data_IF_304247713658
#
_entry.id   IF_304247713658
#
_cell.length_a   1.000
_cell.length_b   1.000
_cell.length_c   1.000
_cell.angle_alpha   90.00
_cell.angle_beta   90.00
_cell.angle_gamma   90.00
#
_symmetry.space_group_name_H-M   'P 1'
#
loop_
_entity.id
_entity.type
_entity.pdbx_description
1 polymer ?
#
# COMPACT_ATOMS: atom_id res chain seq x y z
N UNK A 1 -23.26 -15.62 9.46
CA UNK A 1 -23.12 -14.25 9.71
C UNK A 1 -24.18 -13.29 8.95
N UNK A 2 -24.69 -12.15 9.64
CA UNK A 2 -25.81 -11.37 8.85
C UNK A 2 -24.80 -10.35 7.95
N UNK A 3 -25.53 -9.69 6.94
CA UNK A 3 -25.40 -9.22 5.61
C UNK A 3 -24.45 -7.83 6.65
N UNK A 4 -25.18 -7.49 7.51
CA UNK A 4 -24.32 -6.06 8.61
C UNK A 4 -23.12 -6.35 9.05
N UNK A 5 -23.25 -7.60 9.60
CA UNK A 5 -21.72 -8.08 10.22
C UNK A 5 -20.77 -8.04 9.64
N UNK A 6 -20.74 -8.79 7.77
CA UNK A 6 -20.13 -8.65 6.47
C UNK A 6 -19.63 -7.46 6.43
N UNK A 7 -21.14 -6.74 6.01
CA UNK A 7 -20.40 -5.05 6.29
C UNK A 7 -19.32 -4.51 6.62
N UNK A 8 -19.70 -5.05 8.11
CA UNK A 8 -18.43 -4.08 9.00
C UNK A 8 -17.59 -4.56 8.73
N UNK A 9 -17.30 -5.94 8.61
CA UNK A 9 -16.09 -6.61 7.94
C UNK A 9 -15.03 -6.05 7.15
N UNK A 10 -15.96 -5.96 6.02
CA UNK A 10 -15.17 -5.34 4.79
C UNK A 10 -14.95 -3.56 4.79
N UNK A 11 -15.67 -3.26 5.60
CA UNK A 11 -15.76 -1.83 5.82
C UNK A 11 -14.19 -1.66 6.78
N UNK A 12 -13.95 -2.32 7.55
CA UNK A 12 -12.77 -2.31 8.50
C UNK A 12 -11.46 -2.66 7.76
N UNK A 13 -11.64 -4.04 6.92
CA UNK A 13 -10.23 -4.51 5.78
C UNK A 13 -10.17 -2.93 4.85
N UNK A 14 -11.17 -2.64 4.32
CA UNK A 14 -11.05 -1.29 3.07
C UNK A 14 -10.34 -0.52 3.70
N UNK A 15 -10.23 0.00 5.16
CA UNK A 15 -9.88 0.92 6.14
C UNK A 15 -8.52 0.70 6.32
N UNK A 16 -8.37 -0.40 6.65
CA UNK A 16 -6.82 -1.69 6.85
C UNK A 16 -6.00 -1.08 5.54
N UNK A 17 -6.62 -1.06 4.15
CA UNK A 17 -5.96 -0.75 2.76
C UNK A 17 -5.76 1.03 2.83
N UNK A 18 -6.42 1.88 3.32
CA UNK A 18 -6.57 2.68 3.23
C UNK A 18 -5.51 3.18 4.51
N UNK A 19 -4.52 2.82 5.07
CA UNK A 19 -4.15 3.02 6.14
C UNK A 19 -2.69 2.34 5.55
N UNK A 20 -2.80 1.07 4.72
CA UNK A 20 -1.37 0.86 3.80
C UNK A 20 -0.89 1.66 2.90
N UNK A 21 -1.71 2.34 2.19
CA UNK A 21 -1.53 2.84 1.00
C UNK A 21 -0.97 4.67 1.56
N UNK A 22 -1.51 4.97 3.00
CA UNK A 22 -0.87 6.30 3.26
C UNK A 22 0.27 5.89 3.80
N UNK A 23 0.22 4.79 4.64
CA UNK A 23 2.24 4.84 5.04
C UNK A 23 3.44 4.53 3.85
N UNK A 24 2.49 3.18 2.57
CA UNK A 24 3.53 3.10 1.24
C UNK A 24 3.59 5.13 0.73
N UNK A 25 2.76 5.48 0.62
CA UNK A 25 2.88 6.90 0.33
C UNK A 25 4.08 7.62 0.79
N UNK A 26 4.42 7.86 2.17
CA UNK A 26 5.14 8.51 3.10
C UNK A 26 6.35 7.48 2.63
N UNK A 27 6.22 6.65 3.20
CA UNK A 27 7.69 5.56 3.34
C UNK A 27 7.93 5.59 1.68
N UNK A 28 7.17 5.56 0.44
CA UNK A 28 8.43 5.83 -0.85
C UNK A 28 8.54 7.26 -1.13
N UNK A 29 7.63 8.00 -0.20
CA UNK A 29 8.09 9.83 -0.62
C UNK A 29 9.94 9.67 0.15
N UNK A 30 10.41 9.45 1.48
CA UNK A 30 11.33 8.88 2.20
C UNK A 30 12.09 8.14 1.20
N UNK A 31 11.96 7.06 0.56
CA UNK A 31 12.73 6.55 -0.44
C UNK A 31 13.36 7.33 -1.43
N UNK A 32 12.56 7.89 -2.24
CA UNK A 32 13.13 8.81 -3.29
C UNK A 32 13.87 9.99 -2.73
N UNK A 33 14.05 10.43 -1.27
CA UNK A 33 14.85 11.43 -1.32
C UNK A 33 15.90 10.89 -0.74
N UNK A 34 16.27 9.72 -0.57
CA UNK A 34 17.08 9.01 0.24
C UNK A 34 17.96 8.03 -1.12
N UNK A 35 17.61 7.64 -2.18
CA UNK A 35 18.37 7.06 -3.33
C UNK A 35 19.02 7.53 -3.81
N UNK A 36 20.32 6.94 -4.46
CA UNK A 36 21.19 7.87 -5.18
C UNK A 36 20.74 7.77 -6.56
N UNK A 37 20.11 6.46 -6.92
CA UNK A 37 20.11 5.92 -7.84
C UNK A 37 18.55 6.62 -8.87
N UNK A 38 18.89 7.70 -10.08
CA UNK A 38 17.79 8.51 -10.67
C UNK A 38 16.77 7.77 -11.41
N UNK A 39 16.87 6.15 -11.72
CA UNK A 39 15.83 5.38 -11.83
C UNK A 39 14.74 5.35 -10.75
N UNK A 40 15.94 4.37 -10.06
CA UNK A 40 14.71 4.01 -8.56
C UNK A 40 14.16 5.24 -8.22
N UNK A 41 14.67 6.62 -7.86
CA UNK A 41 14.04 8.15 -7.46
C UNK A 41 12.45 8.26 -7.96
N UNK A 42 12.72 7.97 -9.47
CA UNK A 42 11.67 8.38 -10.42
C UNK A 42 10.77 7.46 -10.27
N UNK A 43 11.05 6.05 -9.98
CA UNK A 43 10.30 4.35 -9.70
C UNK A 43 9.36 5.36 -8.27
N UNK A 44 10.26 5.80 -7.54
CA UNK A 44 9.52 5.57 -6.15
C UNK A 44 8.59 7.11 -5.83
N UNK A 45 8.83 7.99 -6.64
CA UNK A 45 8.04 9.33 -6.88
C UNK A 45 6.68 8.81 -7.65
N UNK A 46 6.88 7.92 -8.06
CA UNK A 46 5.66 7.46 -9.11
C UNK A 46 4.64 6.50 -8.47
N UNK A 47 5.58 5.63 -7.48
CA UNK A 47 4.83 4.88 -6.70
C UNK A 47 4.12 5.75 -5.33
N UNK A 48 4.97 6.85 -4.82
CA UNK A 48 4.31 7.85 -3.80
C UNK A 48 2.64 8.45 -4.40
N UNK A 49 3.07 9.03 -5.73
CA UNK A 49 1.67 9.40 -6.36
C UNK A 49 0.68 7.99 -6.26
N UNK A 50 0.74 6.84 -6.88
CA UNK A 50 -0.09 5.88 -7.29
C UNK A 50 -0.48 5.71 -6.29
N UNK A 51 0.37 5.52 -4.67
CA UNK A 51 -0.81 5.10 -3.31
C UNK A 51 -1.29 6.01 -2.92
N UNK A 52 -1.33 7.84 -2.88
CA UNK A 52 -2.00 8.46 -2.72
C UNK A 52 -3.08 8.34 -3.57
N UNK A 53 -3.14 7.81 -4.53
CA UNK A 53 -4.10 7.77 -5.72
C UNK A 53 -5.13 6.62 -5.15
N UNK A 54 -4.61 6.00 -4.83
CA UNK A 54 -5.18 4.55 -4.13
C UNK A 54 -5.91 4.46 -3.15
N UNK A 55 -5.27 5.73 -2.31
CA UNK A 55 -6.10 6.13 -0.60
C UNK A 55 -7.06 6.92 -1.27
N UNK A 56 -7.03 8.01 -1.74
CA UNK A 56 -8.25 8.13 -2.58
C UNK A 56 -9.15 7.39 -2.87
N UNK A 57 -9.16 6.71 -3.86
CA UNK A 57 -10.05 5.75 -4.12
C UNK A 57 -10.88 4.86 -3.55
N UNK A 58 -9.98 4.25 -1.89
CA UNK A 58 -10.69 3.51 -0.97
C UNK A 58 -11.40 4.62 -0.61
N UNK A 59 -11.07 5.54 0.11
CA UNK A 59 -12.03 6.64 0.70
C UNK A 59 -12.95 6.69 -0.09
N UNK A 60 -13.17 6.88 -0.96
CA UNK A 60 -14.48 6.90 -2.19
C UNK A 60 -15.44 6.05 -2.11
N UNK A 61 -15.02 4.89 -2.05
CA UNK A 61 -15.50 3.38 -2.04
C UNK A 61 -16.06 2.65 -0.78
N UNK A 62 -15.24 3.52 0.46
CA UNK A 62 -15.63 3.38 1.80
C UNK A 62 -16.99 3.81 2.25
N UNK A 63 -17.07 5.36 1.76
CA UNK A 63 -18.31 6.31 1.93
C UNK A 63 -19.17 5.64 1.00
N UNK A 64 -19.04 5.13 0.09
CA UNK A 64 -20.17 5.20 -0.98
C UNK A 64 -20.95 3.33 -0.61
N UNK A 65 -19.99 2.84 0.49
CA UNK A 65 -20.74 1.86 0.94
C UNK A 65 -21.11 2.08 2.26
N UNK A 66 -20.96 3.33 2.64
CA UNK A 66 -21.61 3.67 4.30
C UNK A 66 -21.17 3.57 5.41
N UNK A 67 -19.96 3.71 5.00
CA UNK A 67 -18.59 3.88 6.20
C UNK A 67 -18.01 4.94 5.78
N UNK A 68 -17.28 5.34 7.13
CA UNK A 68 -16.23 6.59 7.41
C UNK A 68 -15.28 6.22 6.84
N UNK A 69 -13.90 6.65 5.86
CA UNK A 69 -12.55 6.25 6.04
C UNK A 69 -12.11 7.05 7.15
N UNK A 70 -11.22 6.37 7.71
CA UNK A 70 -10.16 5.69 8.37
C UNK A 70 -9.04 6.93 8.61
N UNK A 71 -9.08 7.61 9.43
CA UNK A 71 -7.53 8.41 8.98
C UNK A 71 -6.41 7.84 9.45
N UNK A 72 -6.24 6.31 9.20
CA UNK A 72 -5.24 5.72 9.98
C UNK A 72 -5.08 5.11 11.27
N UNK A 73 -5.85 5.88 12.20
CA UNK A 73 -5.81 6.07 13.78
C UNK A 73 -5.84 4.36 14.42
N UNK A 74 -6.85 3.86 13.50
CA UNK A 74 -7.33 2.63 14.38
C UNK A 74 -6.40 1.71 14.28
N UNK A 75 -5.73 1.44 12.64
CA UNK A 75 -4.57 0.62 12.78
C UNK A 75 -2.89 0.84 12.07
N UNK A 76 -2.80 2.30 12.98
CA UNK A 76 -2.17 2.92 12.49
C UNK A 76 -0.71 2.19 13.87
N UNK A 77 -0.83 1.90 15.03
CA UNK A 77 0.31 0.70 15.73
C UNK A 77 0.59 -0.13 14.91
N UNK A 78 -0.42 -1.19 14.23
CA UNK A 78 -0.17 -2.22 13.89
C UNK A 78 0.66 -2.18 12.14
N UNK A 79 0.20 -1.24 11.72
CA UNK A 79 0.33 -1.17 9.86
C UNK A 79 2.03 -0.28 10.29
N UNK A 80 2.55 0.31 10.89
CA UNK A 80 3.47 1.04 10.90
C UNK A 80 4.85 0.50 10.64
N UNK A 81 5.03 -0.70 11.37
CA UNK A 81 5.47 -1.94 11.61
C UNK A 81 6.58 -2.30 10.21
N UNK A 82 5.16 -2.01 8.88
CA UNK A 82 5.67 -2.22 7.76
C UNK A 82 6.64 -2.09 6.95
N UNK A 83 6.87 0.02 7.83
CA UNK A 83 7.73 0.62 7.36
C UNK A 83 8.68 1.41 8.59
N UNK A 84 8.21 0.82 9.56
CA UNK A 84 9.19 1.50 10.71
C UNK A 84 10.47 1.56 10.98
N UNK A 85 11.88 0.72 10.03
CA UNK A 85 12.20 1.22 9.69
C UNK A 85 13.12 1.46 8.86
N UNK A 86 12.51 2.17 8.36
CA UNK A 86 12.21 2.97 6.87
C UNK A 86 13.62 4.19 7.18
N UNK A 87 13.06 4.70 8.07
CA UNK A 87 14.56 5.82 8.16
C UNK A 87 15.67 5.25 8.46
N UNK A 88 15.49 4.25 9.06
CA UNK A 88 17.19 3.80 9.53
C UNK A 88 17.89 3.04 8.53
N UNK A 89 17.38 2.50 7.48
CA UNK A 89 18.07 1.65 6.06
C UNK A 89 18.00 3.30 5.72
N UNK A 90 17.26 4.02 5.76
CA UNK A 90 17.23 5.34 3.88
C UNK A 90 18.75 5.54 4.81
N UNK A 91 18.72 5.88 6.12
CA UNK A 91 20.47 6.99 6.64
C UNK A 91 21.38 6.48 6.08
N UNK A 92 21.67 5.11 5.91
CA UNK A 92 22.90 4.61 5.60
C UNK A 92 22.89 5.11 4.19
N UNK A 93 22.06 5.39 2.83
CA UNK A 93 22.43 5.56 1.95
C UNK A 93 22.32 4.04 1.07
N UNK A 94 22.04 2.96 1.67
CA UNK A 94 22.18 1.70 0.58
C UNK A 94 21.08 1.80 -0.16
N UNK A 95 20.88 1.82 -1.56
CA UNK A 95 20.03 1.83 -2.30
C UNK A 95 19.27 0.70 -3.11
N UNK A 96 20.21 -0.66 -2.36
CA UNK A 96 19.57 -1.73 -2.54
C UNK A 96 18.62 -2.07 -1.38
N UNK A 97 19.49 -1.32 -0.13
CA UNK A 97 18.85 -1.95 1.18
C UNK A 97 17.07 -0.95 1.13
N UNK A 98 17.28 0.49 0.69
CA UNK A 98 16.10 0.83 -0.02
C UNK A 98 14.95 0.23 -0.74
N UNK A 99 15.49 -0.59 -1.48
CA UNK A 99 14.63 -1.30 -2.68
C UNK A 99 13.91 -2.94 -2.04
N UNK A 100 14.64 -3.13 -1.08
CA UNK A 100 13.87 -4.51 -0.19
C UNK A 100 13.40 -4.03 0.71
N UNK A 101 13.64 -2.69 1.20
CA UNK A 101 12.42 -2.55 2.63
C UNK A 101 11.18 -2.25 1.78
N UNK A 102 11.41 -1.71 0.86
CA UNK A 102 10.07 -0.68 0.15
C UNK A 102 9.64 -2.54 -0.87
N UNK A 103 10.20 -3.65 -1.28
CA UNK A 103 9.51 -4.65 -1.50
C UNK A 103 9.27 -5.04 -0.23
N UNK A 104 9.69 -5.23 0.65
CA UNK A 104 8.62 -6.01 1.84
C UNK A 104 7.60 -5.43 2.48
N UNK A 105 7.80 -3.51 2.27
CA UNK A 105 6.40 -2.93 2.82
C UNK A 105 5.08 -3.53 1.45
N UNK A 106 5.48 -3.30 0.16
CA UNK A 106 4.46 -4.25 -1.11
C UNK A 106 3.93 -5.40 -0.34
N UNK A 107 4.85 -6.15 -0.06
CA UNK A 107 4.59 -7.53 -0.14
C UNK A 107 3.64 -7.51 1.23
N UNK A 108 3.84 -6.76 2.46
CA UNK A 108 2.63 -6.46 3.37
C UNK A 108 1.51 -5.69 2.49
N UNK A 109 1.30 -5.14 1.82
CA UNK A 109 0.52 -4.52 1.00
C UNK A 109 -0.66 -5.61 0.07
N UNK A 110 0.39 -6.42 -0.56
CA UNK A 110 -0.45 -7.00 -1.40
C UNK A 110 -0.91 -8.52 -0.50
N UNK A 111 -0.36 -9.01 0.27
CA UNK A 111 -0.89 -9.95 1.47
C UNK A 111 -2.74 -9.28 1.85
N UNK A 112 -2.52 -8.21 2.29
CA UNK A 112 -3.50 -7.85 2.58
C UNK A 112 -4.51 -7.33 1.49
N UNK A 113 -4.13 -7.56 0.29
CA UNK A 113 -5.22 -6.88 -0.47
C UNK A 113 -5.71 -8.72 -1.38
N UNK A 114 -4.99 -9.16 -1.16
CA UNK A 114 -5.35 -10.44 -1.43
C UNK A 114 -6.56 -11.45 0.11
N UNK A 115 -6.31 -10.44 1.17
CA UNK A 115 -7.10 -11.36 2.30
C UNK A 115 -8.55 -10.91 2.01
N UNK A 116 -8.80 -9.21 1.44
CA UNK A 116 -10.19 -8.54 1.45
C UNK A 116 -10.41 -9.50 0.03
N UNK A 117 -9.38 -9.88 -0.72
CA UNK A 117 -10.44 -9.95 -2.37
C UNK A 117 -11.01 -11.69 -2.38
N UNK A 118 -10.83 -12.28 -0.92
CA UNK A 118 -11.20 -13.79 -0.37
C UNK A 118 -12.95 -13.99 0.02
N UNK A 119 -12.86 -12.32 0.18
CA UNK A 119 -14.55 -12.15 0.94
C UNK A 119 -15.38 -12.32 -0.55
N UNK A 120 -16.42 -13.05 -0.43
CA UNK A 120 -17.08 -13.35 -1.42
C UNK A 120 -18.49 -12.60 -1.74
N UNK A 121 -18.66 -11.40 -0.30
CA UNK A 121 -19.70 -10.33 -0.52
C UNK A 121 -19.33 -8.99 -0.75
N UNK A 122 -18.24 -9.10 -1.82
CA UNK A 122 -17.88 -7.85 -2.06
C UNK A 122 -18.41 -7.29 -3.55
N UNK A 123 -18.96 -5.99 -3.44
CA UNK A 123 -19.72 -5.91 -5.18
C UNK A 123 -19.13 -5.58 -5.57
N UNK A 124 -19.45 -5.69 -7.04
CA UNK A 124 -18.63 -5.85 -8.63
C UNK A 124 -17.19 -4.67 -8.69
N UNK A 125 -17.97 -3.48 -8.31
CA UNK A 125 -16.86 -2.59 -8.75
C UNK A 125 -15.99 -2.17 -7.66
N UNK A 126 -16.42 -2.56 -6.06
CA UNK A 126 -15.27 -2.91 -5.14
C UNK A 126 -14.45 -3.88 -5.68
N UNK A 127 -14.65 -5.21 -6.05
CA UNK A 127 -13.67 -6.33 -6.60
C UNK A 127 -12.58 -5.66 -7.44
N UNK A 128 -13.24 -4.85 -8.89
CA UNK A 128 -12.70 -4.32 -9.74
C UNK A 128 -11.26 -3.52 -9.18
N UNK A 129 -11.89 -1.96 -8.51
CA UNK A 129 -10.74 -1.60 -7.75
C UNK A 129 -9.68 -1.97 -7.23
N UNK A 130 -10.15 -3.02 -6.58
CA UNK A 130 -8.94 -3.85 -5.34
C UNK A 130 -8.52 -4.90 -6.42
N UNK A 131 -8.43 -5.55 -7.38
CA UNK A 131 -8.08 -6.48 -8.56
C UNK A 131 -7.02 -5.43 -9.30
N UNK A 132 -7.46 -3.96 -9.43
CA UNK A 132 -6.41 -3.19 -11.08
C UNK A 132 -5.50 -2.60 -9.46
N UNK A 133 -5.87 -2.20 -8.30
CA UNK A 133 -5.01 -1.34 -7.64
C UNK A 133 -3.62 -2.66 -7.23
N UNK A 134 -3.79 -4.01 -6.79
CA UNK A 134 -3.05 -4.85 -7.04
C UNK A 134 -2.44 -5.05 -8.18
N UNK A 135 -2.81 -5.37 -9.11
CA UNK A 135 -2.13 -5.43 -10.37
C UNK A 135 -1.09 -4.46 -10.73
N UNK A 136 -1.06 -3.04 -9.88
CA UNK A 136 -0.46 -1.90 -10.58
C UNK A 136 0.78 -2.34 -8.90
N UNK A 137 0.72 -2.54 -8.08
CA UNK A 137 1.72 -2.86 -6.99
C UNK A 137 2.33 -3.93 -7.47
N UNK A 138 1.54 -5.45 -7.66
CA UNK A 138 2.67 -6.56 -8.37
C UNK A 138 2.60 -5.71 -9.59
N UNK A 139 3.23 -4.80 -10.60
CA UNK A 139 4.05 -4.77 -11.35
C UNK A 139 5.18 -4.03 -10.85
N UNK A 140 4.74 -2.88 -10.11
CA UNK A 140 5.90 -2.22 -9.35
C UNK A 140 6.62 -2.74 -8.27
N UNK A 141 6.29 -3.80 -7.83
CA UNK A 141 7.13 -5.04 -6.97
C UNK A 141 7.87 -5.36 -7.96
N UNK A 142 7.61 -6.15 -9.09
CA UNK A 142 8.10 -6.97 -10.20
C UNK A 142 9.69 -6.27 -10.71
N UNK A 143 9.13 -4.93 -10.70
CA UNK A 143 10.11 -3.75 -11.55
C UNK A 143 11.68 -3.50 -10.56
N UNK A 144 10.72 -2.97 -9.27
CA UNK A 144 11.69 -3.42 -8.50
C UNK A 144 12.91 -4.61 -7.98
N UNK A 145 12.43 -5.66 -8.09
CA UNK A 145 13.14 -6.76 -7.98
C UNK A 145 14.58 -6.84 -9.31
N UNK A 146 14.14 -6.40 -10.64
CA UNK A 146 14.85 -6.35 -11.48
C UNK A 146 16.04 -4.98 -11.03
N UNK A 147 15.38 -3.67 -10.67
CA UNK A 147 16.25 -3.13 -10.32
C UNK A 147 17.21 -3.34 -9.06
N UNK A 148 16.83 -3.82 -7.87
CA UNK A 148 17.71 -4.59 -7.58
C UNK A 148 18.81 -5.18 -7.32
N UNK A 149 18.61 -5.54 -8.55
CA UNK A 149 20.09 -6.96 -9.46
C UNK A 149 21.11 -5.81 -10.11
N UNK A 150 21.02 -4.49 -10.26
CA UNK A 150 21.93 -3.48 -11.01
C UNK A 150 22.43 -2.49 -10.02
N UNK A 151 21.95 -2.06 -8.70
CA UNK A 151 22.09 -1.22 -7.75
C UNK A 151 23.06 -1.64 -6.53
#
# INVERSE_FOLDING_TARGET
MNVKETRGEILDQLNKLLTRNHDAEKGYQEAADNVKDAELKSLFLAQSRQRSEFGGELAREIRTLGGDPDNGTSFAADLHRAWINVKSTFANNDDKATVEECRRGDQEALDDYNTVLQETDLVASTREMLLRQKQSIETAHASMARLALVV
#
